data_IF_738189486660
#
_entry.id   IF_738189486660
#
_cell.length_a   1.000
_cell.length_b   1.000
_cell.length_c   1.000
_cell.angle_alpha   90.00
_cell.angle_beta   90.00
_cell.angle_gamma   90.00
#
_symmetry.space_group_name_H-M   'P 1'
#
loop_
_entity.id
_entity.type
_entity.pdbx_description
1 polymer ?
#
# COMPACT_ATOMS: atom_id res chain seq x y z
N UNK A 1 11.22 -4.06 -4.14
CA UNK A 1 10.43 -5.17 -3.60
C UNK A 1 11.26 -6.38 -3.83
N UNK A 2 11.94 -7.27 -4.32
CA UNK A 2 12.30 -8.56 -4.11
C UNK A 2 13.56 -8.49 -3.10
N UNK A 3 14.51 -7.44 -2.72
CA UNK A 3 15.52 -7.39 -1.59
C UNK A 3 14.79 -7.50 -0.50
N UNK A 4 13.70 -6.56 -0.60
CA UNK A 4 12.34 -6.63 1.16
C UNK A 4 11.99 -8.49 1.82
N UNK A 5 11.59 -8.64 -0.01
CA UNK A 5 10.75 -9.14 0.35
C UNK A 5 11.57 -10.75 0.56
N UNK A 6 12.65 -10.82 0.03
CA UNK A 6 13.74 -11.95 0.60
C UNK A 6 14.40 -11.30 2.37
N UNK A 7 14.74 -10.44 2.51
CA UNK A 7 15.32 -10.24 3.71
C UNK A 7 14.15 -10.69 4.66
N UNK A 8 12.87 -10.48 4.33
CA UNK A 8 11.78 -10.33 5.34
C UNK A 8 10.89 -11.93 5.49
N UNK A 9 11.62 -12.53 4.28
CA UNK A 9 10.64 -13.66 4.03
C UNK A 9 9.00 -14.01 3.79
N UNK A 10 8.64 -12.87 2.49
CA UNK A 10 7.44 -12.58 1.99
C UNK A 10 7.54 -13.10 0.77
N UNK A 11 6.41 -13.50 0.54
CA UNK A 11 6.56 -14.67 -1.14
C UNK A 11 5.98 -12.77 -1.85
N UNK A 12 6.61 -12.98 -3.04
CA UNK A 12 6.74 -11.56 -3.99
C UNK A 12 5.26 -11.76 -4.47
N UNK A 13 4.57 -13.15 -4.35
CA UNK A 13 3.43 -13.55 -5.32
C UNK A 13 2.14 -12.96 -4.15
N UNK A 14 2.51 -12.61 -3.06
CA UNK A 14 1.31 -12.47 -1.92
C UNK A 14 1.85 -10.56 -1.72
N UNK A 15 2.90 -10.78 -1.91
CA UNK A 15 2.51 -8.96 -1.87
C UNK A 15 2.40 -7.88 -2.71
N UNK A 16 2.60 -9.07 -3.97
CA UNK A 16 2.11 -8.57 -4.94
C UNK A 16 0.50 -8.31 -5.17
N UNK A 17 0.16 -9.68 -4.76
CA UNK A 17 -1.78 -9.39 -4.48
C UNK A 17 -2.34 -8.83 -3.76
N UNK A 18 -1.46 -7.90 -3.01
CA UNK A 18 -1.97 -7.20 -2.11
C UNK A 18 -2.26 -5.91 -3.03
N UNK A 19 -1.18 -5.45 -3.62
CA UNK A 19 -1.72 -4.48 -4.51
C UNK A 19 -2.84 -4.55 -5.65
N UNK A 20 -2.62 -5.65 -6.01
CA UNK A 20 -3.30 -6.14 -7.80
C UNK A 20 -4.94 -6.02 -7.13
N UNK A 21 -5.16 -6.81 -5.78
CA UNK A 21 -6.37 -6.77 -5.51
C UNK A 21 -6.98 -5.63 -5.07
N UNK A 22 -6.70 -4.67 -4.52
CA UNK A 22 -6.26 -3.05 -4.08
C UNK A 22 -7.12 -3.75 -2.66
N UNK A 23 -5.94 -4.00 -1.89
CA UNK A 23 -5.67 -4.43 -0.18
C UNK A 23 -6.23 -2.89 0.60
N UNK A 24 -6.58 -2.79 1.41
CA UNK A 24 -6.66 -2.02 2.42
C UNK A 24 -5.41 -1.96 3.16
N UNK A 25 -4.97 -0.86 3.68
CA UNK A 25 -3.53 -0.63 4.83
C UNK A 25 -4.35 -1.32 6.09
N UNK A 26 -5.45 -1.19 6.27
CA UNK A 26 -5.75 -1.75 7.86
C UNK A 26 -5.49 -3.08 7.76
N UNK A 27 -5.42 -4.16 6.49
CA UNK A 27 -6.49 -5.43 6.05
C UNK A 27 -4.89 -6.11 5.92
N UNK A 28 -3.70 -5.18 5.91
CA UNK A 28 -2.38 -5.60 5.94
C UNK A 28 -1.82 -6.74 7.11
N UNK A 29 -1.14 -7.74 6.94
CA UNK A 29 -0.26 -8.63 8.57
C UNK A 29 0.44 -7.62 9.00
N UNK A 30 0.10 -7.48 10.62
CA UNK A 30 0.79 -6.63 11.50
C UNK A 30 2.28 -6.91 11.78
N UNK A 31 2.69 -8.16 11.39
CA UNK A 31 3.98 -8.23 11.06
C UNK A 31 4.81 -7.61 9.83
N UNK A 32 4.21 -7.69 9.11
CA UNK A 32 4.44 -6.79 7.25
C UNK A 32 4.96 -4.92 7.31
N UNK A 33 3.85 -4.67 8.44
CA UNK A 33 3.95 -2.86 8.90
C UNK A 33 5.25 -2.81 9.87
N UNK A 34 5.71 -3.98 10.67
CA UNK A 34 6.50 -3.88 11.61
C UNK A 34 8.12 -4.14 11.09
N UNK A 35 8.08 -5.16 10.20
CA UNK A 35 9.40 -5.17 9.13
C UNK A 35 9.21 -4.16 8.25
N UNK A 36 8.39 -3.53 7.58
CA UNK A 36 8.73 -2.17 6.97
C UNK A 36 9.07 -0.80 7.54
N UNK A 37 8.65 -1.22 9.17
CA UNK A 37 9.11 -0.04 9.78
C UNK A 37 10.82 -0.70 9.72
N UNK A 38 11.53 -1.23 10.08
CA UNK A 38 12.63 -2.15 10.73
C UNK A 38 13.34 -1.43 9.60
N UNK A 39 13.16 -2.13 8.14
CA UNK A 39 13.63 -1.62 6.86
C UNK A 39 13.68 0.11 6.57
N UNK A 40 12.74 0.65 7.12
CA UNK A 40 12.72 1.80 7.25
C UNK A 40 13.49 3.04 8.02
N UNK A 41 14.07 2.30 9.10
CA UNK A 41 14.08 2.84 10.12
C UNK A 41 13.31 3.96 11.31
N UNK A 42 12.57 3.53 10.81
CA UNK A 42 10.93 3.71 11.22
C UNK A 42 10.19 3.22 12.33
N UNK A 43 9.29 3.98 13.48
CA UNK A 43 8.39 3.20 14.32
C UNK A 43 7.14 2.88 13.71
N UNK A 44 6.35 1.70 13.93
CA UNK A 44 5.39 1.18 13.75
C UNK A 44 4.16 2.07 12.99
N UNK A 45 4.04 3.15 14.07
CA UNK A 45 2.72 4.13 13.81
C UNK A 45 3.08 4.82 12.96
N UNK A 46 4.44 5.37 12.79
CA UNK A 46 5.17 6.71 11.66
C UNK A 46 4.36 5.69 10.38
N UNK A 47 5.16 4.40 10.12
CA UNK A 47 5.08 3.64 9.40
C UNK A 47 3.53 3.62 8.35
N UNK A 48 2.89 3.05 9.56
CA UNK A 48 1.16 2.80 9.49
C UNK A 48 0.51 4.42 9.15
N UNK A 49 0.66 5.29 9.60
CA UNK A 49 0.21 6.75 9.04
C UNK A 49 0.39 7.10 7.67
N UNK A 50 1.84 6.55 7.46
CA UNK A 50 2.46 7.50 6.37
C UNK A 50 1.75 6.09 5.03
N UNK A 51 1.42 4.59 5.38
CA UNK A 51 0.57 4.08 4.71
C UNK A 51 -0.64 4.47 4.09
N UNK A 52 -1.71 5.16 5.27
CA UNK A 52 -2.78 5.56 5.19
C UNK A 52 -2.43 6.69 4.55
N UNK A 53 -1.86 8.27 4.67
CA UNK A 53 -1.76 8.61 4.03
C UNK A 53 -2.27 8.71 2.48
N UNK A 54 -0.80 7.48 1.87
CA UNK A 54 -0.55 7.08 0.72
C UNK A 54 -1.79 6.13 -0.31
N UNK A 55 -2.99 5.87 0.86
CA UNK A 55 -3.89 4.92 0.02
C UNK A 55 -4.69 6.08 -0.08
N UNK A 56 -5.13 7.31 0.88
CA UNK A 56 -6.46 8.29 0.55
C UNK A 56 -5.65 9.01 -0.32
N UNK A 57 -4.10 9.15 -1.18
CA UNK A 57 -4.05 10.34 -1.95
C UNK A 57 -4.40 8.66 -3.20
N UNK A 58 -4.53 7.89 -3.31
CA UNK A 58 -4.17 6.79 -4.13
C UNK A 58 -5.97 7.15 -4.87
N UNK A 59 -6.95 6.54 -3.53
CA UNK A 59 -8.44 6.90 -3.31
C UNK A 59 -8.95 8.39 -4.21
N UNK A 60 -8.21 9.40 -3.97
CA UNK A 60 -8.27 10.45 -4.57
C UNK A 60 -8.02 10.97 -6.17
N UNK A 61 -7.12 10.19 -6.37
CA UNK A 61 -6.80 10.26 -7.75
C UNK A 61 -7.15 9.00 -8.36
N UNK A 62 -7.67 8.36 -7.53
CA UNK A 62 -8.82 7.19 -8.71
C UNK A 62 -10.64 7.52 -8.93
N UNK A 63 -10.66 8.77 -7.66
CA UNK A 63 -11.88 9.03 -7.82
C UNK A 63 -12.05 10.14 -8.63
N UNK A 64 -10.59 11.07 -8.76
CA UNK A 64 -10.37 12.29 -9.69
C UNK A 64 -10.60 11.54 -11.46
N UNK A 65 -9.61 10.21 -11.36
CA UNK A 65 -10.00 9.97 -12.80
C UNK A 65 -11.46 9.04 -13.10
N UNK A 66 -11.85 8.75 -11.86
CA UNK A 66 -13.26 8.37 -12.77
C UNK A 66 -13.98 9.41 -12.92
N UNK A 67 -13.93 10.64 -12.72
CA UNK A 67 -14.65 12.12 -12.79
C UNK A 67 -15.16 12.38 -14.55
N UNK A 68 -13.23 12.37 -14.46
CA UNK A 68 -13.03 13.13 -15.64
C UNK A 68 -13.03 11.94 -16.82
N UNK A 69 -13.40 10.50 -16.67
CA UNK A 69 -14.40 9.78 -17.94
C UNK A 69 -15.67 10.29 -17.90
N UNK A 70 -16.40 10.23 -16.83
CA UNK A 70 -18.00 10.50 -17.02
C UNK A 70 -17.19 11.92 -17.46
N UNK A 71 -17.03 12.71 -17.32
CA UNK A 71 -17.36 14.05 -18.05
C UNK A 71 -17.00 14.36 -19.49
N UNK A 72 -15.92 13.32 -20.05
CA UNK A 72 -15.84 12.63 -21.22
C UNK A 72 -16.45 12.35 -22.16
N UNK A 73 -17.91 11.70 -21.59
CA UNK A 73 -19.30 10.73 -22.22
C UNK A 73 -20.35 11.50 -22.65
N UNK A 74 -20.23 13.12 -22.06
CA UNK A 74 -21.45 13.74 -22.23
C UNK A 74 -21.28 14.75 -23.51
#
# INVERSE_FOLDING_TARGET
>A
MDQFCESYGYSQGTVASWITRNRRVESLPVGFIYDLGLAASLNMSDVYEKLLILENEYDQFTSNQRRKLKTQID
#
